data_IF_353558087925
#
_entry.id   IF_353558087925
#
_cell.length_a   1.000
_cell.length_b   1.000
_cell.length_c   1.000
_cell.angle_alpha   90.00
_cell.angle_beta   90.00
_cell.angle_gamma   90.00
#
_symmetry.space_group_name_H-M   'P 1'
#
loop_
_entity.id
_entity.type
_entity.pdbx_description
1 polymer ?
#
# COMPACT_ATOMS: atom_id res chain seq x y z
N UNK A 1 -0.21 -13.35 2.19
CA UNK A 1 -0.78 -11.60 2.30
C UNK A 1 0.08 -10.81 3.11
N UNK A 2 -0.57 -9.33 2.88
CA UNK A 2 0.35 -8.64 3.99
C UNK A 2 -0.37 -7.38 4.17
N UNK A 3 0.11 -7.00 5.36
CA UNK A 3 -0.10 -5.83 5.71
C UNK A 3 0.70 -4.79 5.63
N UNK A 4 0.28 -3.49 5.81
CA UNK A 4 1.21 -1.69 5.78
C UNK A 4 2.37 -2.23 4.96
N UNK A 5 3.37 -2.15 5.29
CA UNK A 5 5.14 -2.22 5.21
C UNK A 5 5.26 -3.85 4.52
N UNK A 6 4.67 -4.65 5.36
CA UNK A 6 4.28 -6.02 4.90
C UNK A 6 3.68 -6.69 3.60
N UNK A 7 2.52 -5.33 3.63
CA UNK A 7 1.91 -5.26 1.96
C UNK A 7 2.62 -5.11 0.45
N UNK A 8 3.79 -3.99 0.79
CA UNK A 8 4.73 -3.25 0.06
C UNK A 8 5.46 -4.17 -0.54
N UNK A 9 6.31 -5.14 0.57
CA UNK A 9 7.26 -5.98 0.52
C UNK A 9 7.03 -7.54 -0.37
N UNK A 10 5.55 -7.54 0.46
CA UNK A 10 4.73 -9.48 0.28
C UNK A 10 4.24 -8.58 -1.49
N UNK A 11 3.87 -7.44 -1.70
CA UNK A 11 3.21 -7.24 -3.42
C UNK A 11 4.68 -7.27 -4.37
N UNK A 12 6.12 -6.20 -3.69
CA UNK A 12 6.74 -6.28 -4.56
C UNK A 12 7.47 -8.06 -4.88
N UNK A 13 7.55 -8.79 -4.10
CA UNK A 13 7.93 -9.80 -3.96
C UNK A 13 7.09 -10.89 -4.55
N UNK A 14 5.68 -10.92 -4.53
CA UNK A 14 4.62 -11.27 -5.49
C UNK A 14 4.61 -10.97 -6.99
N UNK A 15 5.09 -10.15 -7.44
CA UNK A 15 5.73 -9.69 -8.55
C UNK A 15 6.59 -10.27 -9.24
N UNK A 16 7.74 -10.11 -8.43
CA UNK A 16 9.27 -10.03 -9.13
C UNK A 16 9.43 -11.89 -8.54
N UNK A 17 9.30 -12.07 -8.14
CA UNK A 17 9.75 -13.62 -7.12
C UNK A 17 11.26 -13.77 -6.88
N UNK A 18 11.75 -12.11 -6.48
CA UNK A 18 12.96 -12.20 -5.98
C UNK A 18 13.30 -10.87 -4.79
N UNK A 19 13.61 -11.68 -3.97
CA UNK A 19 13.42 -11.16 -2.65
C UNK A 19 14.84 -10.28 -2.33
N UNK A 20 15.33 -10.29 -3.27
CA UNK A 20 17.24 -9.77 -3.06
C UNK A 20 16.93 -8.05 -3.75
N UNK A 21 16.04 -7.94 -4.84
CA UNK A 21 15.63 -6.93 -5.33
C UNK A 21 14.46 -6.45 -4.52
N UNK A 22 13.78 -6.67 -3.60
CA UNK A 22 12.63 -6.26 -2.64
C UNK A 22 13.87 -5.86 -1.95
N UNK A 23 14.49 -6.43 -1.38
CA UNK A 23 15.99 -5.85 -0.20
C UNK A 23 16.37 -4.38 -0.62
N UNK A 24 17.06 -4.66 -1.95
CA UNK A 24 17.74 -3.30 -2.43
C UNK A 24 16.22 -2.61 -2.78
N UNK A 25 15.80 -2.67 -2.98
CA UNK A 25 14.30 -1.34 -3.06
C UNK A 25 14.17 -0.95 -1.16
N UNK A 26 14.45 -1.26 -0.32
CA UNK A 26 14.01 -1.29 0.54
C UNK A 26 15.36 -0.18 1.64
N UNK A 27 16.14 -1.08 1.13
CA UNK A 27 17.73 -0.22 1.73
C UNK A 27 17.94 0.76 0.96
N UNK A 28 17.99 0.65 -0.34
CA UNK A 28 18.01 2.33 -0.91
C UNK A 28 16.39 3.45 -0.88
N UNK A 29 15.54 3.21 -0.76
CA UNK A 29 14.47 3.92 -0.29
C UNK A 29 15.14 4.98 1.11
N UNK A 30 14.55 6.38 0.45
CA UNK A 30 14.63 7.13 1.51
C UNK A 30 13.42 7.33 2.35
N UNK A 31 12.84 6.37 3.34
CA UNK A 31 11.80 6.37 4.14
C UNK A 31 11.43 7.71 5.02
N UNK A 32 12.93 8.20 5.84
CA UNK A 32 12.04 9.69 6.15
C UNK A 32 11.75 10.85 5.04
N UNK A 33 12.04 10.47 3.59
CA UNK A 33 11.84 11.98 2.65
C UNK A 33 10.46 10.88 2.19
N UNK A 34 10.57 10.08 2.03
CA UNK A 34 9.20 9.31 1.58
C UNK A 34 7.85 9.26 2.41
N UNK A 35 8.20 9.58 3.98
CA UNK A 35 6.98 9.89 4.76
C UNK A 35 7.66 11.50 4.97
N UNK A 36 8.50 12.33 4.29
CA UNK A 36 8.43 13.91 5.14
C UNK A 36 7.41 14.36 4.38
N UNK A 37 7.07 13.16 3.02
CA UNK A 37 5.98 14.28 1.98
C UNK A 37 4.59 13.82 2.65
N UNK A 38 3.91 14.32 4.13
CA UNK A 38 3.42 14.26 4.85
C UNK A 38 2.82 15.46 5.15
N UNK A 39 2.21 16.47 4.34
CA UNK A 39 1.73 17.78 4.43
C UNK A 39 1.18 18.07 5.62
N UNK A 40 1.28 18.98 6.66
CA UNK A 40 0.39 19.21 7.87
C UNK A 40 -0.81 20.09 7.29
N UNK A 41 -0.67 20.56 5.99
CA UNK A 41 -1.83 21.93 5.19
C UNK A 41 -2.79 21.04 5.25
N UNK A 42 -4.07 20.85 6.18
CA UNK A 42 -5.32 20.50 6.36
C UNK A 42 -5.98 20.80 4.60
N UNK A 43 -5.61 21.07 3.70
CA UNK A 43 -6.52 21.39 2.52
C UNK A 43 -5.53 20.38 1.47
N UNK A 44 -4.73 20.03 1.36
CA UNK A 44 -3.95 18.99 0.62
C UNK A 44 -3.42 17.70 0.54
N UNK A 45 -4.14 16.70 1.57
CA UNK A 45 -3.90 15.22 1.79
C UNK A 45 -4.64 14.20 0.52
N UNK A 46 -4.79 15.06 -0.40
CA UNK A 46 -4.76 13.76 -2.36
C UNK A 46 -3.11 13.62 -2.27
N UNK A 47 -2.45 14.25 -2.36
CA UNK A 47 -0.82 14.67 -2.44
C UNK A 47 -0.18 13.55 -2.19
N UNK A 48 -0.22 12.64 -0.51
CA UNK A 48 0.49 12.13 -0.18
C UNK A 48 0.35 10.95 -0.42
N UNK A 49 -0.90 10.29 -0.59
CA UNK A 49 -1.33 9.39 -0.92
C UNK A 49 -0.90 8.48 -2.52
N UNK A 50 -1.34 9.67 -3.20
CA UNK A 50 -0.74 9.22 -4.84
C UNK A 50 0.74 8.79 -4.99
N UNK A 51 1.31 9.62 -4.09
CA UNK A 51 2.89 9.19 -4.33
C UNK A 51 3.28 7.63 -3.87
N UNK A 52 2.53 7.43 -2.78
CA UNK A 52 2.98 5.85 -2.33
C UNK A 52 2.16 5.14 -3.61
N UNK A 53 1.17 5.10 -4.04
CA UNK A 53 0.69 4.79 -5.66
C UNK A 53 1.87 4.86 -6.45
N UNK A 54 2.33 5.74 -6.65
CA UNK A 54 3.41 6.14 -7.93
C UNK A 54 4.76 5.41 -7.54
N UNK A 55 5.32 5.40 -5.87
CA UNK A 55 5.89 4.68 -6.24
C UNK A 55 5.99 2.88 -5.77
N UNK A 56 4.98 2.77 -5.75
CA UNK A 56 4.83 1.54 -6.16
C UNK A 56 4.49 0.83 -7.96
N UNK A 57 3.73 1.75 -8.17
CA UNK A 57 3.77 1.48 -9.77
C UNK A 57 5.46 1.90 -10.65
N UNK A 58 6.37 2.45 -9.99
CA UNK A 58 7.27 2.58 -10.89
C UNK A 58 8.18 1.09 -10.26
N UNK A 59 8.06 0.71 -9.85
CA UNK A 59 8.97 -0.75 -9.55
C UNK A 59 8.00 -2.23 -10.14
N UNK A 60 6.80 -1.62 -10.05
CA UNK A 60 6.30 -3.20 -10.35
C UNK A 60 5.39 -2.70 -11.81
N UNK A 61 5.07 -1.07 -11.90
CA UNK A 61 4.27 -1.13 -13.15
C UNK A 61 2.58 -0.79 -12.40
N UNK A 62 1.72 -1.19 -13.21
CA UNK A 62 0.10 -1.04 -13.25
C UNK A 62 -0.09 -2.66 -13.58
N UNK A 63 0.75 -3.13 -12.64
CA UNK A 63 0.12 -4.91 -12.36
C UNK A 63 -1.28 -5.16 -11.93
N UNK A 64 -1.84 -5.89 -12.36
CA UNK A 64 -3.20 -6.56 -11.79
C UNK A 64 -2.80 -7.59 -10.59
N UNK A 65 -3.64 -8.24 -9.68
CA UNK A 65 -3.41 -9.28 -9.26
C UNK A 65 -3.25 -10.67 -10.07
N UNK A 66 -3.69 -10.90 -11.06
CA UNK A 66 -4.04 -11.82 -11.56
C UNK A 66 -2.52 -11.75 -12.47
N UNK A 67 -1.78 -10.87 -12.80
CA UNK A 67 -0.65 -11.02 -13.26
C UNK A 67 0.46 -11.31 -12.37
N UNK A 68 0.36 -11.12 -11.08
CA UNK A 68 1.50 -11.54 -9.97
C UNK A 68 1.51 -13.23 -10.29
N UNK A 69 2.79 -13.14 -10.16
CA UNK A 69 3.94 -15.04 -10.22
C UNK A 69 3.64 -15.20 -8.83
N UNK A 70 2.78 -15.04 -7.66
CA UNK A 70 2.70 -15.65 -6.47
C UNK A 70 0.88 -14.61 -6.35
N UNK A 71 0.12 -15.67 -5.78
CA UNK A 71 -0.95 -15.09 -5.28
C UNK A 71 -0.62 -14.28 -4.03
N UNK A 72 -1.24 -13.43 -3.80
CA UNK A 72 -1.09 -12.20 -2.57
C UNK A 72 -2.36 -11.50 -2.55
N UNK A 73 -2.46 -11.08 -1.24
CA UNK A 73 -3.33 -10.17 -1.15
C UNK A 73 -2.79 -9.22 0.58
N UNK A 74 -3.40 -7.69 0.38
CA UNK A 74 -2.90 -6.42 1.01
C UNK A 74 -4.17 -6.66 1.83
N UNK A 75 -3.86 -6.56 3.05
CA UNK A 75 -4.67 -6.47 4.28
C UNK A 75 -5.22 -4.91 4.54
N UNK A 76 -6.25 -4.70 4.43
CA UNK A 76 -6.93 -3.21 4.84
C UNK A 76 -7.64 -3.46 6.14
N UNK A 77 -7.83 -2.19 6.25
CA UNK A 77 -8.77 -1.97 7.72
C UNK A 77 -10.19 -1.21 7.47
N UNK A 78 -11.23 -1.48 7.35
CA UNK A 78 -12.74 -0.82 6.63
C UNK A 78 -13.03 0.15 8.25
N UNK A 79 -12.97 1.61 8.14
CA UNK A 79 -12.92 2.31 9.60
C UNK A 79 -14.43 2.75 10.05
N UNK A 80 -14.94 2.38 8.90
CA UNK A 80 -16.52 2.59 9.43
C UNK A 80 -17.06 1.46 10.30
N UNK A 81 -16.41 0.13 9.65
CA UNK A 81 -16.95 -1.32 10.66
C UNK A 81 -16.16 -1.46 11.56
N UNK A 82 -14.57 -1.44 11.11
CA UNK A 82 -13.38 -1.88 11.99
C UNK A 82 -12.82 -3.72 11.37
N UNK A 83 -14.00 -3.93 10.76
CA UNK A 83 -13.67 -4.70 10.01
C UNK A 83 -12.21 -5.06 8.99
N UNK A 84 -11.56 -6.62 8.67
CA UNK A 84 -10.44 -6.90 8.11
C UNK A 84 -10.97 -7.00 6.38
N UNK A 85 -10.24 -6.04 5.89
CA UNK A 85 -10.68 -6.27 4.24
C UNK A 85 -9.29 -6.70 3.64
N UNK A 86 -9.26 -8.09 3.08
CA UNK A 86 -8.56 -8.91 2.00
C UNK A 86 -8.55 -8.20 0.70
N UNK A 87 -7.71 -7.41 -0.30
CA UNK A 87 -8.00 -6.91 -1.14
C UNK A 87 -6.95 -7.87 -2.03
N UNK A 88 -7.74 -8.62 -2.79
CA UNK A 88 -6.64 -9.20 -3.69
C UNK A 88 -7.46 -9.18 -5.10
N UNK A 89 -7.94 -8.55 -5.27
CA UNK A 89 -8.32 -7.97 -7.33
C UNK A 89 -8.44 -6.50 -7.47
N UNK A 90 -8.19 -6.24 -8.54
CA UNK A 90 -7.77 -5.14 -9.24
C UNK A 90 -6.33 -4.59 -9.13
N UNK A 91 -5.80 -3.49 -8.95
CA UNK A 91 -4.33 -3.13 -9.34
C UNK A 91 -3.38 -2.95 -8.23
N UNK A 92 -2.57 -3.96 -7.89
CA UNK A 92 -1.77 -4.11 -6.51
C UNK A 92 -1.14 -2.83 -6.20
N UNK A 93 -1.20 -2.20 -6.70
CA UNK A 93 -0.42 -0.82 -6.28
C UNK A 93 -1.67 0.09 -5.59
N UNK A 94 -2.87 -0.20 -5.96
CA UNK A 94 -3.92 0.58 -5.21
C UNK A 94 -4.27 -0.11 -4.73
N UNK A 95 -3.98 -1.63 -4.34
CA UNK A 95 -4.21 -2.30 -2.63
C UNK A 95 -3.21 -1.96 -1.71
N UNK A 96 -1.74 -2.00 -2.13
CA UNK A 96 -1.00 -1.54 -1.40
C UNK A 96 -0.81 -0.21 -0.89
N UNK A 97 -1.28 0.91 -1.35
CA UNK A 97 -1.55 1.89 -0.92
C UNK A 97 -3.14 2.23 -0.02
N UNK A 98 -4.26 1.24 -0.40
CA UNK A 98 -5.11 1.17 0.97
C UNK A 98 -4.62 0.86 1.93
N UNK A 99 -3.74 -0.47 1.89
CA UNK A 99 -3.24 -1.31 3.46
C UNK A 99 -2.19 -0.56 4.07
N UNK A 100 -1.32 0.60 3.55
CA UNK A 100 -0.15 1.44 3.99
C UNK A 100 -1.04 2.95 4.47
N UNK A 101 -2.15 3.02 4.89
CA UNK A 101 -3.11 3.88 4.90
C UNK A 101 -3.00 4.30 6.75
N UNK A 102 -2.25 4.60 7.09
CA UNK A 102 -1.61 4.59 8.79
C UNK A 102 -2.20 6.01 8.96
N UNK A 103 -3.56 5.79 9.92
CA UNK A 103 -4.01 7.06 10.27
C UNK A 103 -3.02 8.28 11.08
N UNK A 104 -3.47 9.41 11.02
CA UNK A 104 -2.41 10.63 11.29
C UNK A 104 -1.27 10.97 10.19
N UNK A 105 -0.88 9.89 9.66
CA UNK A 105 0.74 9.66 8.86
C UNK A 105 -0.15 9.50 7.40
N UNK A 106 -0.92 9.16 6.46
CA UNK A 106 -1.54 9.18 5.44
C UNK A 106 -3.45 8.70 5.99
N UNK A 107 -4.01 10.01 4.49
CA UNK A 107 -5.53 9.56 4.69
C UNK A 107 -5.88 8.60 4.04
N UNK A 108 -7.06 7.93 5.06
CA UNK A 108 -7.57 7.06 4.53
C UNK A 108 -7.73 6.73 2.96
N UNK A 109 -8.07 5.68 1.90
CA UNK A 109 -8.67 5.61 0.42
C UNK A 109 -10.31 5.04 0.74
N UNK A 110 -10.41 6.01 -0.27
CA UNK A 110 -12.19 5.25 -0.66
C UNK A 110 -11.62 4.31 -1.39
N UNK A 111 -12.06 3.08 -1.73
CA UNK A 111 -12.14 1.93 -2.42
C UNK A 111 -13.55 0.56 -2.34
N UNK A 112 -13.91 0.67 -3.49
CA UNK A 112 -15.35 -0.58 -3.59
C UNK A 112 -16.14 0.14 -2.52
N UNK A 113 -16.73 1.35 -2.64
CA UNK A 113 -17.88 1.63 -1.59
C UNK A 113 -16.98 1.90 0.14
N UNK A 114 -15.86 1.51 0.32
CA UNK A 114 -15.49 1.25 1.73
C UNK A 114 -14.15 2.42 2.05
N UNK A 115 -14.23 3.05 3.49
CA UNK A 115 -13.21 3.78 3.56
C UNK A 115 -11.94 3.41 4.51
N UNK A 116 -10.93 2.87 3.78
CA UNK A 116 -9.95 1.56 4.11
C UNK A 116 -8.47 2.83 4.69
N UNK A 117 -8.16 1.80 5.50
CA UNK A 117 -7.18 2.42 6.53
C UNK A 117 -6.17 1.14 6.88
N UNK A 118 -4.95 1.47 7.51
CA UNK A 118 -3.58 0.01 7.54
C UNK A 118 -4.35 -0.69 8.21
N UNK A 119 -4.13 -1.76 7.35
CA UNK A 119 -4.31 -3.14 8.05
C UNK A 119 -3.97 -3.54 9.39
N UNK A 120 -3.22 -2.68 9.98
CA UNK A 120 -2.66 -3.46 11.37
C UNK A 120 -3.43 -2.50 12.49
N UNK A 121 -4.24 -2.15 12.19
CA UNK A 121 -5.30 -1.64 12.94
C UNK A 121 -6.52 -2.43 13.20
N UNK A 122 -6.54 -3.88 12.55
CA UNK A 122 -7.13 -4.87 12.84
C UNK A 122 -6.83 -6.00 13.05
N UNK A 123 -5.55 -6.30 13.33
CA UNK A 123 -4.66 -7.32 13.77
C UNK A 123 -4.17 -6.83 15.24
#
# INVERSE_FOLDING_TARGET
AGSSIGALIGGFYSATKDIGWAEEIALSTNWRQLLSLIDPSLQRGLIGGEKIKKFVEQYIGKIKFQDLKIPFSAIATDLETGEIVSINQGEVASAIRASISIPLIFKPVKREGRLLADGGLSL
#
